data_IF_563349988118
#
_entry.id   IF_563349988118
#
_cell.length_a   1.000
_cell.length_b   1.000
_cell.length_c   1.000
_cell.angle_alpha   90.00
_cell.angle_beta   90.00
_cell.angle_gamma   90.00
#
_symmetry.space_group_name_H-M   'P 1'
#
loop_
_entity.id
_entity.type
_entity.pdbx_description
1 polymer ?
#
# COMPACT_ATOMS: atom_id res chain seq x y z
N UNK A 1 15.59 19.27 0.42
CA UNK A 1 14.47 18.57 0.30
C UNK A 1 14.72 17.24 0.90
N UNK A 2 14.12 17.29 2.16
CA UNK A 2 14.30 16.00 2.91
C UNK A 2 13.70 14.42 2.51
N UNK A 3 14.21 13.69 1.63
CA UNK A 3 13.88 12.16 0.98
C UNK A 3 13.68 11.78 2.61
N UNK A 4 12.44 11.54 3.15
CA UNK A 4 12.31 10.94 3.98
C UNK A 4 12.40 9.46 4.05
N UNK A 5 13.87 9.14 3.73
CA UNK A 5 13.93 7.51 3.54
C UNK A 5 12.66 6.26 4.67
N UNK A 6 12.64 5.83 4.07
CA UNK A 6 11.08 4.99 5.07
C UNK A 6 11.98 3.97 5.43
N UNK A 7 12.38 4.19 6.97
CA UNK A 7 13.00 3.00 7.22
C UNK A 7 12.19 1.66 7.55
N UNK A 8 12.45 0.94 6.84
CA UNK A 8 11.83 -0.52 6.39
C UNK A 8 11.77 -1.20 7.89
N UNK A 9 10.81 -1.28 9.11
CA UNK A 9 10.85 -1.91 10.11
C UNK A 9 11.52 -3.86 9.63
N UNK A 10 11.99 -3.83 10.85
CA UNK A 10 12.20 -5.17 10.82
C UNK A 10 11.35 -6.58 11.04
N UNK A 11 11.25 -7.31 9.82
CA UNK A 11 9.73 -8.21 9.50
C UNK A 11 8.55 -7.25 8.51
N UNK A 12 9.54 -5.94 8.35
CA UNK A 12 8.44 -5.95 6.94
C UNK A 12 9.24 -5.78 5.67
N UNK A 13 8.93 -5.21 4.65
CA UNK A 13 9.61 -5.14 3.70
C UNK A 13 8.85 -4.02 2.45
N UNK A 14 9.75 -3.17 1.75
CA UNK A 14 9.21 -2.62 0.53
C UNK A 14 8.49 -3.05 -0.14
N UNK A 15 7.43 -3.57 -0.62
CA UNK A 15 6.61 -3.67 -1.22
C UNK A 15 6.47 -3.36 -3.12
N UNK A 16 6.80 -2.36 -3.39
CA UNK A 16 7.04 -1.22 -4.12
C UNK A 16 6.03 0.12 -3.93
N UNK A 17 6.16 1.26 -5.07
CA UNK A 17 5.52 2.03 -4.75
C UNK A 17 4.31 2.61 -5.93
N UNK A 18 3.86 1.74 -6.69
CA UNK A 18 2.70 1.64 -7.23
C UNK A 18 1.83 0.70 -7.06
N UNK A 19 0.39 1.38 -7.55
CA UNK A 19 -0.96 0.56 -7.46
C UNK A 19 -1.44 0.70 -8.65
N UNK A 20 -2.23 -0.79 -8.99
CA UNK A 20 -2.89 -0.75 -10.31
C UNK A 20 -4.21 0.32 -9.57
N UNK A 21 -5.01 0.71 -10.44
CA UNK A 21 -6.62 1.65 -10.59
C UNK A 21 -6.89 0.16 -10.79
N UNK A 22 -8.41 0.28 -10.53
CA UNK A 22 -9.25 -0.67 -10.46
C UNK A 22 -10.20 -0.33 -11.97
N UNK A 23 -10.56 -1.42 -12.76
CA UNK A 23 -10.86 -0.80 -14.04
C UNK A 23 -11.90 -0.20 -14.25
N UNK A 24 -11.87 0.54 -14.98
CA UNK A 24 -13.70 1.39 -15.14
C UNK A 24 -13.89 2.52 -14.13
N UNK A 25 -11.58 2.37 -13.49
CA UNK A 25 -12.31 3.55 -12.17
C UNK A 25 -12.32 4.78 -12.56
N UNK A 26 -12.91 6.20 -12.54
CA UNK A 26 -13.19 7.35 -12.90
C UNK A 26 -13.35 8.31 -11.49
N UNK A 27 -12.42 9.57 -12.18
CA UNK A 27 -12.08 10.83 -11.04
C UNK A 27 -13.64 10.94 -10.56
N UNK A 28 -13.63 11.50 -9.21
CA UNK A 28 -12.47 11.87 -8.64
C UNK A 28 -12.12 10.85 -7.25
N UNK A 29 -10.87 10.59 -7.26
CA UNK A 29 -9.52 10.33 -6.69
C UNK A 29 -9.77 10.38 -5.49
N UNK A 30 -10.04 9.28 -4.08
CA UNK A 30 -9.42 9.72 -2.83
C UNK A 30 -8.85 8.33 -2.67
N UNK A 31 -7.54 8.35 -2.35
CA UNK A 31 -6.31 7.42 -1.23
C UNK A 31 -6.31 7.56 -0.47
N UNK A 32 -6.63 6.30 0.38
CA UNK A 32 -6.06 6.27 2.20
C UNK A 32 -5.04 5.16 2.09
N UNK A 33 -4.73 5.78 2.91
CA UNK A 33 -3.34 4.36 3.38
C UNK A 33 -3.34 3.91 5.22
N UNK A 34 -3.96 2.95 5.22
CA UNK A 34 -4.55 2.37 6.57
C UNK A 34 -5.51 3.12 6.92
N UNK A 35 -6.82 3.40 6.73
CA UNK A 35 -8.27 3.92 6.30
C UNK A 35 -8.01 5.32 6.30
N UNK A 36 -6.66 6.32 6.63
CA UNK A 36 -6.33 7.92 6.76
C UNK A 36 -6.37 8.14 5.06
N UNK A 37 -7.28 9.30 4.69
CA UNK A 37 -7.15 9.97 3.94
C UNK A 37 -6.02 10.79 3.50
N UNK A 38 -5.50 10.04 2.56
CA UNK A 38 -4.04 10.65 2.02
C UNK A 38 -4.34 12.63 1.29
N UNK A 39 -3.44 13.21 1.75
CA UNK A 39 -3.65 14.73 1.25
C UNK A 39 -3.39 14.55 -0.58
N UNK A 40 -4.15 15.60 -1.45
CA UNK A 40 -3.55 15.65 -2.79
C UNK A 40 -2.46 16.36 -2.78
N UNK A 41 -1.32 15.62 -3.56
CA UNK A 41 -0.13 15.83 -4.16
C UNK A 41 1.09 14.70 -3.16
N UNK A 42 0.91 13.99 -2.13
CA UNK A 42 1.00 13.11 -1.74
C UNK A 42 1.50 11.51 -2.40
N UNK A 43 0.88 11.36 -3.59
CA UNK A 43 0.48 10.84 -4.74
C UNK A 43 0.14 11.43 -6.15
N UNK A 44 0.20 10.64 -7.08
CA UNK A 44 0.15 11.53 -8.22
C UNK A 44 -0.69 9.75 -9.03
N UNK A 45 -1.49 10.34 -9.88
CA UNK A 45 -2.27 9.28 -10.76
C UNK A 45 -2.20 9.34 -12.35
N UNK A 46 -1.36 8.54 -13.03
CA UNK A 46 -0.78 8.30 -14.23
C UNK A 46 -1.07 7.11 -14.55
N UNK A 47 -0.95 6.73 -15.97
CA UNK A 47 -1.01 5.42 -16.68
C UNK A 47 -2.07 4.34 -16.07
N UNK A 48 -2.70 4.69 -15.53
CA UNK A 48 -3.75 3.74 -14.49
C UNK A 48 -3.70 3.42 -13.69
N UNK A 49 -2.12 3.98 -12.70
CA UNK A 49 -2.10 3.22 -11.46
C UNK A 49 -2.06 4.69 -10.64
N UNK A 50 -1.30 4.61 -9.33
CA UNK A 50 -1.22 5.71 -8.19
C UNK A 50 0.13 5.52 -7.89
N UNK A 51 1.15 6.43 -7.76
CA UNK A 51 2.37 6.49 -7.62
C UNK A 51 2.84 7.20 -6.69
N UNK A 52 3.61 6.65 -5.52
CA UNK A 52 3.93 7.38 -4.06
C UNK A 52 5.08 7.38 -4.44
N UNK A 53 5.27 8.77 -3.56
CA UNK A 53 6.68 9.16 -3.45
C UNK A 53 7.76 8.28 -2.74
N UNK A 54 7.19 7.18 -2.31
CA UNK A 54 8.08 6.24 -1.40
C UNK A 54 7.36 4.42 -0.93
N UNK A 55 8.28 4.00 -0.86
CA UNK A 55 7.71 2.38 -0.69
C UNK A 55 6.71 2.49 0.46
N UNK A 56 5.88 1.68 -0.25
CA UNK A 56 4.66 0.85 0.49
C UNK A 56 4.87 0.13 1.51
N UNK A 57 4.89 -0.45 2.50
CA UNK A 57 5.16 -0.97 3.62
C UNK A 57 4.43 -2.62 4.15
N UNK A 58 4.78 -3.57 3.75
CA UNK A 58 3.62 -4.28 3.85
C UNK A 58 4.56 -5.39 4.89
N UNK A 59 4.07 -6.47 5.79
CA UNK A 59 4.47 -7.56 6.83
C UNK A 59 5.49 -8.39 6.16
N UNK A 60 5.76 -9.11 6.19
CA UNK A 60 6.86 -10.53 6.02
C UNK A 60 5.84 -11.79 7.29
N UNK A 61 4.89 -12.15 7.03
CA UNK A 61 4.31 -13.28 7.53
C UNK A 61 5.19 -14.58 7.57
N UNK A 62 5.71 -14.96 8.14
CA UNK A 62 6.61 -16.54 7.78
C UNK A 62 5.43 -17.38 8.63
N UNK A 63 5.59 -18.68 7.74
CA UNK A 63 4.80 -20.41 8.61
C UNK A 63 5.08 -20.32 10.18
N UNK A 64 6.14 -20.24 10.45
CA UNK A 64 6.31 -20.54 11.93
C UNK A 64 6.08 -19.79 12.61
N UNK A 65 6.51 -18.42 12.39
CA UNK A 65 5.49 -17.24 13.20
C UNK A 65 4.15 -17.27 13.08
N UNK A 66 3.08 -17.28 12.32
CA UNK A 66 2.52 -17.29 12.40
C UNK A 66 1.40 -18.63 13.24
N UNK A 67 2.29 -19.76 13.14
CA UNK A 67 2.72 -20.58 14.12
C UNK A 67 2.87 -20.47 15.80
N UNK A 68 3.99 -19.72 16.11
CA UNK A 68 4.01 -19.13 17.39
C UNK A 68 3.16 -17.63 17.64
N UNK A 69 2.33 -17.35 16.95
CA UNK A 69 1.10 -16.21 17.15
C UNK A 69 0.13 -17.15 17.59
N UNK A 70 -0.33 -18.15 17.06
CA UNK A 70 -1.32 -18.95 17.17
C UNK A 70 -1.55 -19.40 18.29
N UNK A 71 0.17 -20.06 19.05
CA UNK A 71 0.61 -20.79 20.06
C UNK A 71 0.64 -19.57 21.47
N UNK A 72 0.36 -18.64 20.89
CA UNK A 72 0.62 -17.23 22.10
C UNK A 72 2.00 -16.81 22.66
N UNK A 73 2.98 -17.71 21.68
CA UNK A 73 4.50 -17.18 21.92
C UNK A 73 4.92 -16.08 21.72
N UNK A 74 3.91 -15.44 20.88
CA UNK A 74 4.89 -14.08 20.54
C UNK A 74 3.84 -13.27 20.11
N UNK A 75 3.85 -11.77 20.43
CA UNK A 75 3.20 -10.59 19.71
C UNK A 75 3.32 -9.14 19.78
N UNK A 76 4.21 -9.08 18.58
CA UNK A 76 4.62 -7.66 17.84
C UNK A 76 3.88 -6.96 16.47
N UNK A 77 4.00 -6.03 16.57
CA UNK A 77 3.12 -5.22 15.78
C UNK A 77 4.25 -5.15 14.54
N UNK A 78 3.80 -5.51 13.65
CA UNK A 78 4.64 -4.60 12.23
C UNK A 78 4.03 -3.98 11.24
N UNK A 79 4.82 -3.14 10.67
CA UNK A 79 4.46 -2.77 9.39
C UNK A 79 3.73 -2.99 8.58
N UNK A 80 2.35 -2.86 8.17
CA UNK A 80 1.85 -3.28 7.08
C UNK A 80 0.70 -2.26 6.57
N UNK A 81 0.91 -1.67 5.13
CA UNK A 81 0.19 -0.67 4.76
C UNK A 81 -0.59 -1.22 3.52
N UNK A 82 -2.06 -1.16 4.20
CA UNK A 82 -3.08 -1.34 3.03
C UNK A 82 -4.01 -0.24 2.41
N UNK A 83 -3.61 0.14 0.84
CA UNK A 83 -4.27 1.21 0.12
C UNK A 83 -5.30 0.76 -0.52
N UNK A 84 -6.63 1.82 0.29
CA UNK A 84 -7.49 2.05 -0.74
C UNK A 84 -7.81 3.28 -1.30
N UNK A 85 -9.14 2.69 -2.26
CA UNK A 85 -9.32 4.13 -3.35
C UNK A 85 -10.82 4.09 -3.23
N UNK A 86 -11.39 5.21 -3.18
CA UNK A 86 -12.55 5.59 -3.55
C UNK A 86 -12.59 6.13 -4.93
N UNK A 87 -13.50 6.10 -5.79
CA UNK A 87 -13.84 6.15 -7.19
C UNK A 87 -15.30 6.28 -7.76
N UNK A 88 -15.27 7.05 -8.91
CA UNK A 88 -16.91 6.81 -9.71
C UNK A 88 -16.81 5.87 -10.72
N UNK A 89 -17.40 5.08 -10.65
CA UNK A 89 -17.92 3.80 -11.68
C UNK A 89 -18.92 3.75 -11.83
N UNK A 90 -19.35 4.33 -13.37
CA UNK A 90 -21.22 4.73 -13.63
C UNK A 90 -21.92 5.24 -13.01
N UNK A 91 -21.02 6.30 -12.88
CA UNK A 91 -21.69 7.45 -11.91
C UNK A 91 -22.23 6.85 -10.67
N UNK A 92 -21.56 6.02 -9.71
CA UNK A 92 -21.49 5.95 -8.26
C UNK A 92 -20.47 6.06 -8.17
N UNK A 93 -20.49 5.89 -6.36
CA UNK A 93 -19.34 6.27 -5.72
C UNK A 93 -18.80 4.64 -5.45
N UNK A 94 -17.91 4.10 -5.46
CA UNK A 94 -17.35 2.70 -5.53
C UNK A 94 -15.96 3.09 -4.38
N UNK A 95 -15.74 2.38 -3.28
CA UNK A 95 -14.44 2.26 -2.07
C UNK A 95 -13.91 0.23 -2.97
N UNK A 96 -12.48 0.34 -2.95
CA UNK A 96 -11.79 -0.83 -2.83
C UNK A 96 -10.94 -0.70 -2.06
N UNK A 97 -11.03 -1.67 -0.94
CA UNK A 97 -9.68 -1.70 -0.35
C UNK A 97 -8.39 -2.91 -0.76
N UNK A 98 -7.54 -2.84 -0.04
CA UNK A 98 -6.08 -3.36 -0.16
C UNK A 98 -6.29 -3.51 -1.73
N UNK A 99 -5.96 -2.50 -2.35
CA UNK A 99 -5.40 -2.79 -3.71
C UNK A 99 -4.32 -3.26 -4.46
N UNK A 100 -3.82 -3.94 -4.70
CA UNK A 100 -2.72 -4.68 -5.17
C UNK A 100 -1.58 -3.60 -5.89
N UNK A 101 -0.54 -3.80 -4.79
CA UNK A 101 0.70 -3.39 -5.32
C UNK A 101 1.38 -3.86 -6.25
N UNK A 102 1.94 -3.06 -7.13
CA UNK A 102 2.81 -3.47 -8.15
C UNK A 102 4.38 -3.84 -7.49
N UNK A 103 4.30 -4.59 -7.67
CA UNK A 103 6.30 -5.16 -6.90
C UNK A 103 7.43 -4.19 -7.89
N UNK A 104 8.07 -3.87 -7.20
CA UNK A 104 9.75 -3.68 -7.98
C UNK A 104 9.93 -4.49 -8.75
N UNK A 105 10.73 -4.01 -9.96
CA UNK A 105 11.01 -5.29 -10.84
C UNK A 105 12.26 -5.91 -10.13
N UNK A 106 12.57 -7.71 -10.14
CA UNK A 106 14.07 -7.77 -10.00
C UNK A 106 15.56 -6.96 -10.21
N UNK A 107 15.97 -6.79 -9.31
CA UNK A 107 16.95 -5.34 -9.13
C UNK A 107 16.87 -4.31 -8.76
N UNK A 108 15.56 -3.56 -8.98
CA UNK A 108 15.07 -2.46 -8.96
C UNK A 108 14.87 -2.21 -7.25
N UNK A 109 15.89 -0.89 -6.90
CA UNK A 109 16.40 -0.52 -5.55
C UNK A 109 14.77 0.17 -5.36
N UNK A 110 14.21 -0.09 -3.76
CA UNK A 110 13.21 1.17 -3.56
C UNK A 110 14.08 2.63 -3.40
#
# INVERSE_FOLDING_TARGET
MTETQTEIPKGSYAAGERVKLPAGAEPPFTVFINGIEQPKGSYRIEGGEIHFGRPIVKEKVGMSRWLAMYLGLFGTYRKNETIDLQFSRGGKVDLRSDLPVIPYAEGEAP
#
